data_IF_925793833197
#
_entry.id   IF_925793833197
#
_cell.length_a   1.000
_cell.length_b   1.000
_cell.length_c   1.000
_cell.angle_alpha   90.00
_cell.angle_beta   90.00
_cell.angle_gamma   90.00
#
_symmetry.space_group_name_H-M   'P 1'
#
loop_
_entity.id
_entity.type
_entity.pdbx_description
1 polymer ?
#
# COMPACT_ATOMS: atom_id res chain seq x y z
N UNK A 1 -1.06 -16.41 -17.54
CA UNK A 1 -0.09 -16.38 -16.96
C UNK A 1 -0.05 -17.24 -16.00
N UNK A 2 1.43 -17.24 -14.83
CA UNK A 2 1.21 -18.40 -14.05
C UNK A 2 0.76 -18.04 -12.42
N UNK A 3 -0.14 -19.12 -11.68
CA UNK A 3 -0.61 -18.93 -10.77
C UNK A 3 -0.06 -18.16 -9.66
N UNK A 4 1.66 -18.42 -10.03
CA UNK A 4 2.12 -18.03 -8.79
C UNK A 4 3.05 -15.91 -9.12
N UNK A 5 2.92 -15.92 -10.24
CA UNK A 5 2.63 -14.75 -10.14
C UNK A 5 1.62 -13.79 -10.29
N UNK A 6 0.20 -14.17 -9.93
CA UNK A 6 -1.22 -13.61 -9.90
C UNK A 6 -1.07 -13.33 -8.36
N UNK A 7 -0.93 -14.29 -7.96
CA UNK A 7 -0.48 -14.60 -6.19
C UNK A 7 0.46 -13.12 -5.70
N UNK A 8 1.79 -13.39 -6.60
CA UNK A 8 2.92 -12.49 -5.87
C UNK A 8 2.63 -10.82 -6.47
N UNK A 9 1.40 -10.45 -7.80
CA UNK A 9 1.25 -9.36 -7.90
C UNK A 9 -0.16 -9.05 -6.75
N UNK A 10 -0.50 -10.14 -6.27
CA UNK A 10 -2.10 -9.46 -5.70
C UNK A 10 -1.45 -9.04 -3.86
N UNK A 11 -0.25 -9.89 -3.32
CA UNK A 11 0.03 -9.18 -2.42
C UNK A 11 1.14 -8.21 -2.84
N UNK A 12 1.39 -7.39 -3.91
CA UNK A 12 2.66 -6.39 -3.86
C UNK A 12 0.85 -5.29 -3.96
N UNK A 13 0.03 -5.37 -4.43
CA UNK A 13 -0.94 -4.47 -4.43
C UNK A 13 -2.00 -4.02 -3.09
N UNK A 14 -1.76 -5.32 -2.30
CA UNK A 14 -1.73 -5.58 -0.67
C UNK A 14 -1.02 -4.51 0.24
N UNK A 15 0.03 -4.67 0.08
CA UNK A 15 1.45 -4.01 0.74
C UNK A 15 1.14 -2.62 0.66
N UNK A 16 1.03 -2.33 -0.99
CA UNK A 16 1.19 -1.20 -1.30
C UNK A 16 -0.02 -0.24 -1.30
N UNK A 17 -1.08 -0.77 -0.90
CA UNK A 17 -2.52 -0.36 -1.05
C UNK A 17 -2.21 -0.04 0.78
N UNK A 18 -1.91 -0.71 1.67
CA UNK A 18 -1.87 -0.54 3.29
C UNK A 18 -0.86 0.21 3.44
N UNK A 19 0.36 0.16 2.89
CA UNK A 19 1.51 1.64 2.61
C UNK A 19 0.79 3.24 2.24
N UNK A 20 -0.22 3.35 1.68
CA UNK A 20 -0.84 3.91 1.41
C UNK A 20 -1.66 4.69 2.00
N UNK A 21 -2.92 3.48 2.70
CA UNK A 21 -3.31 3.84 4.02
C UNK A 21 -2.85 4.28 4.94
N UNK A 22 -1.54 4.24 5.62
CA UNK A 22 -0.91 4.73 6.76
C UNK A 22 -0.26 5.78 6.20
N UNK A 23 0.20 6.05 4.86
CA UNK A 23 0.84 7.57 4.53
C UNK A 23 -0.38 8.59 4.90
N UNK A 24 -1.42 8.18 4.08
CA UNK A 24 -2.75 9.08 3.53
C UNK A 24 -3.36 9.44 5.37
N UNK A 25 -3.07 8.60 6.23
CA UNK A 25 -3.72 8.68 7.53
C UNK A 25 -2.83 9.44 8.06
N UNK A 26 -1.11 9.77 8.22
CA UNK A 26 -0.51 10.74 8.67
C UNK A 26 -0.76 11.63 8.15
N UNK A 27 -0.49 12.04 6.66
CA UNK A 27 -0.73 13.31 6.68
C UNK A 27 -2.07 13.83 6.56
N UNK A 28 -3.16 12.83 6.92
CA UNK A 28 -4.47 14.03 7.57
C UNK A 28 -3.99 13.91 9.20
N UNK A 29 -3.46 13.31 9.96
CA UNK A 29 -2.80 13.80 11.29
C UNK A 29 -2.13 14.89 11.79
N UNK A 30 -0.94 14.58 11.01
CA UNK A 30 -0.01 15.99 10.76
C UNK A 30 0.61 15.72 9.69
N UNK A 31 0.04 16.99 9.40
CA UNK A 31 0.19 17.55 7.73
C UNK A 31 1.59 18.53 7.65
N UNK A 32 2.03 19.13 8.73
CA UNK A 32 3.12 19.63 8.82
C UNK A 32 4.63 18.58 8.96
N UNK A 33 4.29 17.31 8.89
CA UNK A 33 5.58 16.37 9.26
C UNK A 33 5.73 15.78 7.43
N UNK A 34 5.24 16.50 6.75
CA UNK A 34 5.52 16.25 5.30
C UNK A 34 5.56 17.80 4.28
#
# INVERSE_FOLDING_TARGET
MSGTVNAAVDILLIVLSAALVVYLVVALLDPERF
#
